data_IF_377071391827
#
_entry.id   IF_377071391827
#
_cell.length_a   1.000
_cell.length_b   1.000
_cell.length_c   1.000
_cell.angle_alpha   90.00
_cell.angle_beta   90.00
_cell.angle_gamma   90.00
#
_symmetry.space_group_name_H-M   'P 1'
#
loop_
_entity.id
_entity.type
_entity.pdbx_description
1 polymer ?
#
# COMPACT_ATOMS: atom_id res chain seq x y z
N UNK A 1 9.83 14.72 2.35
CA UNK A 1 9.33 13.56 2.10
C UNK A 1 7.77 14.18 2.93
N UNK A 2 6.98 14.18 1.94
CA UNK A 2 5.65 14.41 2.16
C UNK A 2 4.52 13.51 2.66
N UNK A 3 4.22 13.47 3.72
CA UNK A 3 3.47 12.53 4.05
C UNK A 3 2.24 12.38 3.47
N UNK A 4 1.33 11.31 2.94
CA UNK A 4 0.23 11.31 2.45
C UNK A 4 -0.76 10.49 3.14
N UNK A 5 -1.66 10.66 4.35
CA UNK A 5 -2.44 9.94 4.91
C UNK A 5 -3.47 9.02 3.87
N UNK A 6 -4.22 8.29 4.15
CA UNK A 6 -5.14 7.48 3.60
C UNK A 6 -6.73 7.79 3.67
N UNK A 7 -7.49 8.56 3.26
CA UNK A 7 -9.14 8.79 3.14
C UNK A 7 -9.70 7.45 3.42
N UNK A 8 -9.03 6.03 2.78
CA UNK A 8 -10.06 4.78 3.37
C UNK A 8 -9.42 4.27 4.89
N UNK A 9 -8.21 4.93 5.39
CA UNK A 9 -8.34 4.44 6.69
C UNK A 9 -9.48 5.40 7.95
N UNK A 10 -9.26 6.47 7.83
CA UNK A 10 -10.63 7.46 8.16
C UNK A 10 -12.35 7.05 7.84
N UNK A 11 -12.47 6.70 6.66
CA UNK A 11 -13.33 5.73 6.09
C UNK A 11 -13.68 4.41 6.81
N UNK A 12 -13.19 3.54 7.39
CA UNK A 12 -13.10 2.65 8.03
C UNK A 12 -13.53 2.63 9.17
N UNK A 13 -13.13 3.54 9.96
CA UNK A 13 -13.23 4.08 11.46
C UNK A 13 -14.23 4.47 11.35
N UNK A 14 -15.44 5.05 10.80
CA UNK A 14 -16.67 5.49 10.95
C UNK A 14 -17.40 4.52 10.17
N UNK A 15 -17.21 3.65 9.73
CA UNK A 15 -18.18 2.54 9.24
C UNK A 15 -18.50 1.30 9.76
N UNK A 16 -17.08 1.54 11.25
CA UNK A 16 -16.90 0.40 12.40
C UNK A 16 -17.61 1.41 13.38
N UNK A 17 -17.99 2.78 13.31
CA UNK A 17 -18.97 3.12 14.59
C UNK A 17 -19.99 3.49 13.77
N UNK A 18 -21.14 3.02 12.63
CA UNK A 18 -21.92 2.98 11.99
C UNK A 18 -23.03 2.22 12.93
N UNK A 19 -22.93 1.31 13.72
CA UNK A 19 -23.51 0.62 14.59
C UNK A 19 -24.20 0.98 15.80
N UNK A 20 -23.23 1.64 16.40
CA UNK A 20 -22.88 2.17 17.87
C UNK A 20 -23.48 3.64 17.74
N UNK A 21 -23.45 4.51 16.41
CA UNK A 21 -23.35 6.18 16.31
C UNK A 21 -23.67 6.40 14.92
N UNK A 22 -25.50 5.48 14.40
CA UNK A 22 -25.32 5.49 13.21
C UNK A 22 -25.87 7.09 12.08
N UNK A 23 -26.18 7.99 13.04
CA UNK A 23 -26.30 9.49 12.33
C UNK A 23 -25.01 9.95 12.05
N UNK A 24 -24.03 10.32 13.23
CA UNK A 24 -22.92 10.78 12.71
C UNK A 24 -21.81 10.28 11.93
N UNK A 25 -21.97 8.72 11.96
CA UNK A 25 -20.88 7.63 11.03
C UNK A 25 -21.33 8.00 9.50
N UNK A 26 -22.69 7.85 9.42
CA UNK A 26 -23.53 7.77 8.10
C UNK A 26 -23.39 9.00 7.63
N UNK A 27 -23.06 10.35 7.96
CA UNK A 27 -23.03 11.91 7.87
C UNK A 27 -21.44 12.18 7.17
N UNK A 28 -20.59 11.45 7.92
CA UNK A 28 -19.03 11.17 7.83
C UNK A 28 -19.17 10.61 6.49
N UNK A 29 -19.64 9.40 6.90
CA UNK A 29 -18.98 8.56 5.18
C UNK A 29 -19.62 8.92 4.32
N UNK A 30 -20.61 9.77 4.05
CA UNK A 30 -21.39 10.44 2.74
C UNK A 30 -20.37 11.91 2.61
N UNK A 31 -20.06 12.25 3.37
CA UNK A 31 -18.88 13.60 3.26
C UNK A 31 -17.69 12.84 2.70
N UNK A 32 -16.97 11.68 2.88
CA UNK A 32 -15.75 11.17 2.45
C UNK A 32 -16.38 10.75 1.05
N UNK A 33 -17.55 10.22 0.36
CA UNK A 33 -17.91 9.45 -0.27
C UNK A 33 -17.99 10.33 -1.20
N UNK A 34 -18.13 12.15 -1.48
CA UNK A 34 -18.07 13.10 -2.42
C UNK A 34 -16.78 13.41 -2.58
N UNK A 35 -15.49 13.33 -2.05
CA UNK A 35 -14.71 13.37 -2.00
C UNK A 35 -14.32 12.12 -3.37
N UNK A 36 -14.60 11.44 -2.92
CA UNK A 36 -14.24 9.71 -4.13
C UNK A 36 -14.77 9.98 -5.12
N UNK A 37 -15.83 10.95 -5.35
CA UNK A 37 -16.87 11.37 -6.66
C UNK A 37 -16.25 12.01 -7.10
N UNK A 38 -15.16 13.06 -6.76
CA UNK A 38 -14.87 13.83 -7.21
C UNK A 38 -13.32 13.04 -7.75
N UNK A 39 -12.76 12.77 -7.02
CA UNK A 39 -11.44 11.87 -7.50
C UNK A 39 -12.12 11.01 -8.77
N UNK A 40 -13.39 10.03 -8.75
CA UNK A 40 -13.62 9.47 -10.03
C UNK A 40 -13.65 10.85 -11.38
N UNK A 41 -14.45 11.68 -10.81
CA UNK A 41 -14.92 12.32 -11.93
C UNK A 41 -13.20 12.71 -12.70
N UNK A 42 -12.21 13.28 -11.91
CA UNK A 42 -10.52 14.19 -12.26
C UNK A 42 -9.68 12.36 -12.80
N UNK A 43 -10.56 11.54 -12.52
CA UNK A 43 -9.25 10.44 -13.05
C UNK A 43 -8.34 10.22 -14.65
N UNK A 44 -9.49 10.82 -15.33
CA UNK A 44 -8.57 10.86 -17.09
C UNK A 44 -7.97 12.50 -17.07
N UNK A 45 -7.93 13.24 -16.15
CA UNK A 45 -7.78 14.32 -16.22
C UNK A 45 -5.88 14.60 -16.26
N UNK A 46 -5.67 15.54 -16.97
CA UNK A 46 -4.08 15.53 -16.21
C UNK A 46 -3.54 16.38 -15.06
N UNK A 47 -2.43 16.04 -14.29
CA UNK A 47 -2.27 16.42 -13.30
C UNK A 47 -2.85 17.59 -12.64
N UNK A 48 -2.38 18.70 -13.68
CA UNK A 48 -3.00 19.89 -13.08
C UNK A 48 -4.27 20.33 -13.71
N UNK A 49 -5.19 20.00 -14.44
CA UNK A 49 -6.83 19.83 -14.38
C UNK A 49 -7.45 19.16 -13.42
N UNK A 50 -6.53 17.98 -12.53
CA UNK A 50 -7.09 17.21 -11.72
C UNK A 50 -7.01 18.29 -10.59
N UNK A 51 -5.80 18.81 -10.21
CA UNK A 51 -5.43 19.66 -9.34
C UNK A 51 -6.46 20.93 -9.25
N UNK A 52 -6.75 21.43 -9.97
CA UNK A 52 -7.78 22.71 -10.12
C UNK A 52 -8.83 21.89 -10.03
N UNK A 53 -9.36 20.74 -10.27
CA UNK A 53 -10.73 20.37 -9.91
C UNK A 53 -10.52 19.93 -8.50
N UNK A 54 -9.95 19.43 -7.92
CA UNK A 54 -9.98 19.30 -6.34
C UNK A 54 -9.96 20.87 -5.50
N UNK A 55 -8.82 21.64 -5.97
CA UNK A 55 -9.09 22.91 -5.69
C UNK A 55 -10.52 23.87 -5.69
N UNK A 56 -11.26 23.36 -6.59
CA UNK A 56 -12.72 23.82 -6.59
C UNK A 56 -13.51 23.22 -6.12
N UNK A 57 -13.65 21.90 -6.35
CA UNK A 57 -14.43 20.95 -5.46
C UNK A 57 -13.91 20.64 -4.03
N UNK A 58 -13.04 19.77 -3.84
CA UNK A 58 -12.38 18.93 -2.58
C UNK A 58 -11.94 19.88 -1.75
N UNK A 59 -11.86 20.97 -1.75
CA UNK A 59 -11.07 22.05 -1.18
C UNK A 59 -11.90 22.03 -0.06
N UNK A 60 -13.20 23.34 -0.55
CA UNK A 60 -14.39 23.64 0.06
C UNK A 60 -15.29 22.71 1.14
N UNK A 61 -15.15 21.13 0.36
CA UNK A 61 -15.64 20.53 0.95
C UNK A 61 -14.89 19.79 2.16
N UNK A 62 -13.83 19.69 2.02
CA UNK A 62 -12.63 19.65 2.92
C UNK A 62 -12.67 20.42 4.35
N UNK A 63 -12.99 21.81 3.75
CA UNK A 63 -12.97 22.68 5.27
C UNK A 63 -14.61 21.99 6.01
N UNK A 64 -15.81 22.47 5.07
CA UNK A 64 -16.56 22.08 5.83
C UNK A 64 -16.93 20.56 6.81
N UNK A 65 -16.09 19.74 5.96
CA UNK A 65 -16.09 18.83 6.62
C UNK A 65 -15.23 18.74 7.89
N UNK A 66 -13.90 19.39 8.01
CA UNK A 66 -13.44 19.49 9.19
C UNK A 66 -14.09 20.63 10.40
N UNK A 67 -14.55 21.45 9.91
CA UNK A 67 -15.91 22.20 10.81
C UNK A 67 -16.42 21.26 11.42
N UNK A 68 -17.50 20.25 10.83
CA UNK A 68 -18.39 19.65 10.84
C UNK A 68 -17.96 18.21 11.83
N UNK A 69 -16.43 17.63 12.03
CA UNK A 69 -15.89 17.34 12.95
C UNK A 69 -15.48 17.92 14.09
N UNK A 70 -15.01 19.03 14.04
CA UNK A 70 -14.78 19.82 15.51
C UNK A 70 -16.39 20.10 16.34
N UNK A 71 -17.37 20.29 15.40
CA UNK A 71 -18.45 20.42 15.94
C UNK A 71 -19.36 18.90 16.81
N UNK A 72 -18.79 18.12 15.82
CA UNK A 72 -19.33 16.60 16.33
C UNK A 72 -18.38 15.92 17.60
N UNK A 73 -17.45 16.69 17.50
CA UNK A 73 -16.26 16.11 18.69
C UNK A 73 -16.89 17.08 20.34
N UNK A 74 -17.94 17.72 20.35
CA UNK A 74 -18.55 18.24 21.70
C UNK A 74 -19.23 17.46 21.82
N UNK A 75 -19.83 16.48 21.10
CA UNK A 75 -20.84 15.51 21.29
C UNK A 75 -20.87 14.31 21.46
N UNK A 76 -19.66 13.71 20.87
CA UNK A 76 -18.89 12.29 21.20
C UNK A 76 -18.18 11.96 22.72
N UNK A 77 -18.98 11.04 23.27
CA UNK A 77 -17.39 10.54 24.31
C UNK A 77 -16.35 9.81 23.46
N UNK A 78 -15.36 10.52 24.12
CA UNK A 78 -14.01 10.16 24.00
C UNK A 78 -13.48 8.34 23.36
N UNK A 79 -14.04 7.62 24.22
CA UNK A 79 -13.87 6.45 24.18
C UNK A 79 -14.56 5.72 23.34
N UNK A 80 -15.71 6.24 22.86
CA UNK A 80 -16.94 5.77 22.13
C UNK A 80 -16.41 5.46 20.57
N UNK A 81 -16.83 4.59 19.85
CA UNK A 81 -16.10 4.09 18.32
C UNK A 81 -16.16 5.47 17.39
N UNK A 82 -17.07 6.39 18.04
CA UNK A 82 -17.34 7.62 16.91
C UNK A 82 -16.50 8.69 17.52
N UNK A 83 -16.00 9.00 18.48
CA UNK A 83 -14.87 9.45 19.22
C UNK A 83 -13.81 9.20 18.71
N UNK A 84 -13.53 7.99 18.69
CA UNK A 84 -12.09 7.76 18.15
C UNK A 84 -12.22 7.78 16.56
N UNK A 85 -12.98 7.38 16.24
CA UNK A 85 -13.16 7.72 14.72
C UNK A 85 -12.80 9.47 14.44
N UNK A 86 -13.23 10.64 15.16
CA UNK A 86 -13.32 12.14 14.84
C UNK A 86 -11.87 12.52 15.15
N UNK A 87 -11.65 11.81 16.56
CA UNK A 87 -9.98 11.79 16.94
C UNK A 87 -8.98 11.59 16.11
N UNK A 88 -8.87 10.38 15.39
CA UNK A 88 -8.12 9.55 14.84
C UNK A 88 -8.02 10.47 12.98
N UNK A 89 -9.35 10.97 12.78
CA UNK A 89 -9.34 11.52 11.39
C UNK A 89 -8.81 13.45 11.81
N UNK A 90 -9.26 13.64 13.17
CA UNK A 90 -8.59 15.24 12.79
C UNK A 90 -6.98 15.31 13.38
N UNK A 91 -6.23 14.14 14.45
CA UNK A 91 -5.03 14.22 14.87
C UNK A 91 -4.43 14.04 13.09
N UNK A 92 -5.23 13.68 12.39
CA UNK A 92 -4.32 12.85 10.68
C UNK A 92 -4.77 13.82 9.81
N UNK A 93 -5.38 15.36 10.34
CA UNK A 93 -5.59 15.84 9.20
C UNK A 93 -4.57 16.77 8.26
N UNK A 94 -4.07 16.67 8.54
CA UNK A 94 -3.09 17.74 7.37
C UNK A 94 -2.96 16.97 6.36
N UNK A 95 -2.48 15.64 6.66
CA UNK A 95 -1.49 14.62 5.68
C UNK A 95 -2.58 14.21 4.56
N UNK A 96 -4.13 13.46 4.48
CA UNK A 96 -5.27 13.64 3.79
C UNK A 96 -5.65 14.71 3.04
N UNK A 97 -5.43 16.00 3.70
CA UNK A 97 -5.95 17.34 3.15
C UNK A 97 -4.32 17.57 2.07
N UNK A 98 -3.34 16.93 1.68
CA UNK A 98 -2.52 17.56 0.66
C UNK A 98 -2.82 16.96 -0.69
N UNK A 99 -3.56 16.26 -0.80
CA UNK A 99 -4.11 15.70 -2.18
C UNK A 99 -4.73 16.79 -2.87
N UNK A 100 -5.45 17.72 -2.45
CA UNK A 100 -5.99 18.81 -3.51
C UNK A 100 -4.78 20.15 -4.01
N UNK A 101 -3.75 19.68 -3.08
CA UNK A 101 -2.30 20.47 -3.38
C UNK A 101 -1.82 20.22 -4.30
N UNK A 102 -1.90 18.70 -5.38
CA UNK A 102 -0.87 18.15 -5.44
C UNK A 102 -1.42 17.36 -6.83
N UNK A 103 -1.50 17.81 -8.08
CA UNK A 103 -2.61 16.53 -9.14
C UNK A 103 -1.86 14.93 -9.14
N UNK A 104 -0.96 14.86 -8.78
CA UNK A 104 0.15 13.53 -8.89
C UNK A 104 -0.22 12.42 -7.90
N UNK A 105 -0.80 13.60 -6.60
CA UNK A 105 -1.10 12.25 -5.49
C UNK A 105 -2.24 11.91 -5.51
N UNK A 106 -2.35 10.66 -5.10
CA UNK A 106 -3.86 9.64 -4.68
C UNK A 106 -4.47 10.40 -3.55
N UNK A 107 -5.89 10.04 -3.41
CA UNK A 107 -6.41 10.31 -2.45
C UNK A 107 -6.33 9.57 -1.09
N UNK A 108 -5.74 8.37 -1.85
CA UNK A 108 -5.61 6.84 -0.98
C UNK A 108 -3.83 6.25 -1.17
N UNK A 109 -3.14 5.80 -0.27
CA UNK A 109 -1.82 5.52 -0.50
C UNK A 109 -2.50 4.25 -0.89
N UNK A 110 -3.61 2.86 -0.93
CA UNK A 110 -3.64 1.75 -0.89
C UNK A 110 -2.57 0.80 -1.85
N UNK A 111 -2.39 1.81 -2.89
CA UNK A 111 -1.52 0.86 -3.66
C UNK A 111 -0.01 0.65 -2.93
N UNK A 112 0.52 1.36 -2.54
CA UNK A 112 1.83 1.71 -1.59
C UNK A 112 1.21 0.30 -0.45
N UNK A 113 0.23 0.40 0.42
CA UNK A 113 0.47 -0.57 1.19
C UNK A 113 0.19 -1.77 1.02
N UNK A 114 -0.34 -1.97 -0.75
CA UNK A 114 -0.70 -2.95 -0.87
C UNK A 114 1.04 -3.54 -1.07
N UNK A 115 1.72 -2.53 -2.15
CA UNK A 115 3.18 -3.48 -2.20
C UNK A 115 3.80 -3.67 -1.54
N UNK A 116 3.52 -2.71 -0.20
CA UNK A 116 4.54 -3.15 1.91
C UNK A 116 3.87 -4.51 1.82
N UNK A 117 2.68 -4.97 1.76
CA UNK A 117 1.99 -6.12 2.43
C UNK A 117 2.88 -7.56 2.42
N UNK A 118 3.64 -7.76 1.22
CA UNK A 118 4.51 -8.62 1.35
C UNK A 118 5.56 -9.05 2.32
N UNK A 119 5.71 -7.58 2.41
CA UNK A 119 7.02 -7.42 3.08
C UNK A 119 6.78 -7.24 4.95
N UNK A 120 5.31 -6.92 5.14
CA UNK A 120 4.68 -6.74 6.43
C UNK A 120 4.76 -8.06 6.49
N UNK A 121 3.95 -9.09 5.52
CA UNK A 121 3.93 -10.54 6.23
C UNK A 121 5.32 -11.23 6.59
N UNK A 122 6.03 -10.89 5.05
CA UNK A 122 7.26 -11.22 5.86
C UNK A 122 8.06 -11.59 6.70
N UNK A 123 8.20 -10.13 7.42
CA UNK A 123 8.64 -9.67 8.73
C UNK A 123 7.77 -10.49 9.49
N UNK A 124 7.22 -11.38 9.44
CA UNK A 124 6.17 -11.78 10.57
C UNK A 124 6.64 -13.60 10.21
N UNK A 125 7.88 -13.87 8.66
CA UNK A 125 8.00 -14.87 8.84
C UNK A 125 9.52 -15.42 9.16
N UNK A 126 10.01 -13.87 8.69
CA UNK A 126 11.61 -13.82 9.06
C UNK A 126 12.11 -13.00 9.72
N UNK A 127 12.33 -13.42 11.27
CA UNK A 127 11.88 -11.85 12.16
C UNK A 127 13.60 -11.47 11.75
N UNK A 128 14.68 -12.02 11.17
CA UNK A 128 15.61 -11.15 11.23
C UNK A 128 16.25 -11.23 9.74
N UNK A 129 16.96 -10.04 9.25
CA UNK A 129 17.59 -9.56 8.13
C UNK A 129 19.05 -10.22 8.00
N UNK A 130 19.59 -10.80 9.18
CA UNK A 130 20.49 -11.11 9.24
C UNK A 130 22.02 -10.26 9.41
N UNK A 131 21.96 -9.09 8.39
CA UNK A 131 22.97 -7.62 8.92
C UNK A 131 22.12 -6.73 7.87
N UNK A 132 22.92 -5.36 8.16
CA UNK A 132 22.93 -4.09 7.83
C UNK A 132 22.69 -4.27 5.90
N UNK A 133 23.73 -5.06 5.57
CA UNK A 133 23.80 -5.26 3.92
C UNK A 133 22.95 -6.21 3.39
N UNK A 134 22.38 -6.76 4.28
CA UNK A 134 21.43 -8.16 3.98
C UNK A 134 20.01 -7.45 3.67
N UNK A 135 19.69 -6.45 4.61
CA UNK A 135 18.52 -5.31 4.82
C UNK A 135 18.36 -4.47 3.47
N UNK A 136 19.47 -3.91 3.36
CA UNK A 136 19.78 -3.08 1.98
C UNK A 136 19.56 -3.93 0.75
N UNK A 137 19.52 -5.11 0.25
CA UNK A 137 20.04 -5.57 -0.67
C UNK A 137 18.30 -6.27 -0.53
N UNK A 138 17.66 -6.66 0.37
CA UNK A 138 15.99 -7.08 0.20
C UNK A 138 15.43 -5.65 -0.06
N UNK A 139 15.68 -4.44 0.51
CA UNK A 139 14.97 -3.66 0.19
C UNK A 139 15.15 -3.18 -1.34
N UNK A 140 16.09 -3.54 -1.76
CA UNK A 140 16.80 -3.36 -3.11
C UNK A 140 15.69 -4.13 -4.24
N UNK A 141 15.56 -5.36 -3.99
CA UNK A 141 14.70 -6.30 -4.34
C UNK A 141 13.27 -6.24 -4.41
N UNK A 142 12.68 -5.68 -2.74
CA UNK A 142 11.51 -5.40 -2.88
C UNK A 142 11.13 -3.96 -3.63
N UNK A 143 11.49 -3.33 -3.97
CA UNK A 143 11.73 -2.16 -4.28
C UNK A 143 11.43 -2.41 -6.02
N UNK A 144 12.43 -3.34 -6.56
CA UNK A 144 12.62 -3.75 -8.26
C UNK A 144 10.86 -4.36 -8.86
N UNK A 145 10.52 -5.32 -7.57
CA UNK A 145 9.71 -6.33 -7.81
C UNK A 145 8.83 -5.70 -6.96
N UNK A 146 8.47 -4.82 -6.87
CA UNK A 146 7.16 -3.85 -6.56
C UNK A 146 6.98 -3.31 -8.08
N UNK A 147 7.55 -2.19 -8.09
CA UNK A 147 7.99 -2.00 -9.64
C UNK A 147 7.64 -2.67 -10.92
N UNK A 148 7.71 -3.99 -10.86
CA UNK A 148 7.44 -4.71 -11.79
C UNK A 148 5.88 -4.97 -11.98
N UNK A 149 5.45 -5.31 -10.47
CA UNK A 149 3.63 -5.41 -10.54
C UNK A 149 2.73 -4.46 -10.70
N UNK A 150 3.83 -3.12 -10.16
CA UNK A 150 3.24 -1.53 -10.30
C UNK A 150 2.66 -1.58 -12.26
N UNK A 151 3.57 -1.95 -12.63
CA UNK A 151 3.67 -2.04 -14.40
C UNK A 151 3.24 -3.46 -15.00
N UNK A 152 2.15 -4.48 -14.25
CA UNK A 152 1.92 -5.91 -14.12
C UNK A 152 3.06 -6.02 -15.08
N UNK A 153 3.93 -6.12 -14.87
CA UNK A 153 5.42 -7.20 -15.36
C UNK A 153 5.67 -8.74 -14.19
N UNK A 154 5.49 -9.88 -14.78
CA UNK A 154 6.02 -10.45 -13.90
C UNK A 154 7.59 -10.36 -13.82
N UNK A 155 7.46 -10.26 -12.31
CA UNK A 155 9.02 -9.72 -11.56
C UNK A 155 10.00 -11.08 -11.49
N UNK A 156 9.92 -12.54 -11.91
CA UNK A 156 10.43 -13.49 -12.31
C UNK A 156 11.34 -13.66 -13.95
N UNK A 157 10.23 -13.42 -15.08
CA UNK A 157 10.90 -13.19 -15.85
C UNK A 157 11.63 -11.85 -16.08
N UNK A 158 11.46 -10.28 -15.33
CA UNK A 158 12.15 -9.25 -15.64
C UNK A 158 13.42 -9.51 -14.97
N UNK A 159 13.49 -10.43 -13.64
CA UNK A 159 14.93 -10.40 -12.79
C UNK A 159 15.75 -11.31 -13.85
N UNK A 160 14.99 -12.51 -14.72
CA UNK A 160 15.98 -13.44 -15.70
C UNK A 160 16.60 -12.71 -16.83
N UNK A 161 15.68 -11.95 -17.19
CA UNK A 161 16.39 -10.53 -18.68
C UNK A 161 17.34 -10.43 -18.25
N UNK A 162 17.19 -9.39 -17.07
CA UNK A 162 18.42 -8.29 -16.15
C UNK A 162 19.26 -9.38 -16.04
N UNK A 163 19.39 -9.89 -15.81
CA UNK A 163 20.76 -10.86 -14.77
C UNK A 163 21.25 -11.50 -16.37
N UNK A 164 20.37 -11.47 -17.70
CA UNK A 164 20.92 -12.67 -18.48
C UNK A 164 21.76 -11.28 -19.60
N UNK A 165 21.14 -10.01 -19.63
CA UNK A 165 21.75 -9.01 -19.94
C UNK A 165 22.98 -8.30 -19.38
N UNK A 166 22.41 -8.21 -17.93
CA UNK A 166 23.57 -7.51 -17.08
C UNK A 166 25.03 -7.91 -17.57
N UNK A 167 25.73 -9.46 -17.57
CA UNK A 167 27.11 -8.99 -17.69
C UNK A 167 27.40 -8.61 -19.40
N UNK A 168 26.71 -7.94 -20.06
CA UNK A 168 27.34 -7.79 -21.27
C UNK A 168 26.77 -6.33 -21.35
N UNK A 169 25.71 -5.97 -20.74
CA UNK A 169 25.46 -4.85 -21.01
C UNK A 169 26.16 -3.50 -20.27
N UNK A 170 27.10 -2.14 -21.33
CA UNK A 170 27.60 -1.31 -20.77
C UNK A 170 26.94 -0.38 -19.60
N UNK A 171 27.88 0.16 -18.56
CA UNK A 171 27.04 0.70 -17.41
C UNK A 171 26.17 1.80 -17.72
N UNK A 172 26.54 2.88 -18.94
CA UNK A 172 25.42 3.93 -19.52
C UNK A 172 23.96 3.44 -19.81
N UNK A 173 24.05 2.17 -20.25
CA UNK A 173 22.53 1.61 -20.77
C UNK A 173 21.74 1.03 -19.36
N UNK A 174 22.35 0.92 -18.46
CA UNK A 174 21.45 0.28 -17.24
C UNK A 174 20.24 0.92 -17.20
N UNK A 175 19.56 2.27 -17.49
CA UNK A 175 18.41 2.79 -17.25
C UNK A 175 17.24 1.85 -18.15
N UNK A 176 18.01 1.10 -19.63
CA UNK A 176 17.10 0.29 -20.43
C UNK A 176 16.63 -0.94 -19.54
N UNK A 177 17.20 -1.27 -18.30
CA UNK A 177 16.80 -2.49 -17.51
C UNK A 177 16.30 -2.05 -16.21
N UNK A 178 15.61 -0.90 -16.64
CA UNK A 178 14.21 -0.18 -15.37
C UNK A 178 13.14 -1.24 -15.99
N UNK A 179 12.24 -1.47 -15.05
CA UNK A 179 11.10 -2.35 -15.42
C UNK A 179 10.03 -1.45 -16.46
N UNK A 180 10.01 0.20 -15.81
CA UNK A 180 9.68 0.74 -17.08
C UNK A 180 9.71 1.10 -18.69
N UNK A 181 10.61 0.83 -18.44
CA UNK A 181 11.52 1.19 -19.81
C UNK A 181 12.07 -0.31 -20.78
N UNK A 182 12.42 -1.13 -19.67
CA UNK A 182 12.72 -2.24 -20.08
C UNK A 182 12.05 -3.29 -21.10
N UNK A 183 10.38 -3.34 -20.60
CA UNK A 183 9.00 -4.18 -21.26
C UNK A 183 8.40 -3.21 -22.39
N UNK A 184 8.41 -1.60 -22.19
CA UNK A 184 8.20 -0.94 -23.11
C UNK A 184 8.75 -0.82 -24.56
N UNK A 185 9.80 -1.67 -24.26
CA UNK A 185 10.77 -1.34 -25.59
C UNK A 185 11.25 -3.05 -25.98
N UNK A 186 10.33 -3.86 -25.50
CA UNK A 186 10.26 -5.44 -26.26
C UNK A 186 9.60 -5.87 -27.03
N UNK A 187 10.58 -6.01 -28.33
CA UNK A 187 9.72 -7.09 -29.24
C UNK A 187 9.67 -8.49 -28.91
N UNK A 188 9.52 -9.30 -28.17
CA UNK A 188 9.40 -10.60 -27.82
C UNK A 188 8.54 -10.44 -26.22
N UNK A 189 7.83 -9.49 -26.00
CA UNK A 189 6.65 -9.76 -25.29
C UNK A 189 5.60 -11.09 -25.07
N UNK A 190 6.30 -12.31 -24.33
CA UNK A 190 5.54 -13.03 -24.01
C UNK A 190 3.82 -13.18 -23.97
N UNK A 191 3.24 -13.50 -25.44
CA UNK A 191 1.86 -13.49 -24.78
C UNK A 191 1.29 -13.75 -23.66
N UNK A 192 1.84 -14.37 -22.59
CA UNK A 192 1.87 -14.87 -21.17
C UNK A 192 2.20 -13.89 -20.35
N UNK A 193 3.23 -13.17 -20.39
CA UNK A 193 3.62 -11.80 -19.63
C UNK A 193 3.10 -11.05 -19.06
N UNK A 194 1.83 -10.97 -19.06
CA UNK A 194 1.15 -10.18 -17.92
C UNK A 194 0.72 -10.48 -17.13
N UNK A 195 0.56 -10.73 -15.88
CA UNK A 195 -0.06 -11.21 -14.28
C UNK A 195 -1.44 -11.13 -14.57
N UNK A 196 -1.68 -12.61 -14.75
CA UNK A 196 -3.07 -12.87 -14.65
C UNK A 196 -3.57 -12.52 -13.84
N UNK A 197 -5.34 -11.94 -13.57
CA UNK A 197 -5.46 -11.38 -12.41
C UNK A 197 -6.08 -12.40 -11.33
N UNK A 198 -5.55 -11.85 -10.40
CA UNK A 198 -5.41 -12.46 -9.14
C UNK A 198 -6.98 -13.28 -8.89
N UNK A 199 -7.20 -14.24 -9.35
CA UNK A 199 -8.26 -14.88 -8.82
C UNK A 199 -9.01 -14.99 -7.91
N UNK A 200 -10.28 -14.57 -7.54
CA UNK A 200 -10.88 -14.21 -5.85
C UNK A 200 -10.48 -15.72 -5.41
N UNK A 201 -9.83 -15.64 -4.30
CA UNK A 201 -9.86 -16.89 -3.11
C UNK A 201 -9.31 -18.33 -3.51
N UNK A 202 -8.31 -18.70 -3.25
CA UNK A 202 -8.16 -20.07 -2.08
C UNK A 202 -6.70 -19.70 -1.36
N UNK A 203 -6.67 -20.61 -0.01
CA UNK A 203 -5.88 -20.33 0.69
C UNK A 203 -4.66 -21.01 0.29
N UNK A 204 -3.80 -19.93 0.80
CA UNK A 204 -1.94 -19.96 1.01
C UNK A 204 -2.00 -21.28 1.83
N UNK A 205 -1.75 -22.63 1.01
CA UNK A 205 -1.19 -23.33 2.03
C UNK A 205 0.33 -23.70 2.73
N UNK A 206 0.47 -23.34 3.93
CA UNK A 206 1.54 -23.49 4.63
C UNK A 206 2.60 -24.38 4.10
N UNK A 207 3.34 -24.65 3.14
CA UNK A 207 4.34 -25.45 2.84
C UNK A 207 5.07 -25.75 4.68
N UNK A 208 4.70 -26.85 5.28
CA UNK A 208 5.58 -26.79 7.02
C UNK A 208 6.46 -27.38 6.35
N UNK A 209 7.94 -26.59 6.69
CA UNK A 209 9.12 -26.83 6.30
C UNK A 209 9.22 -27.86 7.78
N UNK A 210 9.48 -29.38 7.30
CA UNK A 210 9.69 -30.37 8.16
C UNK A 210 10.83 -29.92 9.19
N UNK A 211 10.18 -30.31 10.41
CA UNK A 211 11.91 -29.84 11.44
C UNK A 211 12.77 -31.32 11.43
N UNK A 212 14.24 -30.62 11.45
CA UNK A 212 15.30 -32.14 11.28
C UNK A 212 14.93 -32.19 13.02
N UNK A 213 15.41 -34.09 12.55
CA UNK A 213 15.00 -35.16 13.90
C UNK A 213 16.04 -34.38 15.04
N UNK A 214 15.55 -34.24 16.21
CA UNK A 214 16.16 -34.01 17.57
C UNK A 214 17.11 -35.22 18.07
N UNK A 215 18.33 -35.12 17.72
CA UNK A 215 18.95 -36.43 18.07
C UNK A 215 18.80 -37.11 19.67
N UNK A 216 18.15 -38.00 19.65
CA UNK A 216 18.28 -38.09 21.44
C UNK A 216 20.14 -38.65 21.65
N UNK A 217 19.84 -37.59 23.05
CA UNK A 217 21.30 -37.87 23.70
C UNK A 217 20.63 -39.26 24.54
N UNK A 218 21.41 -40.22 24.44
CA UNK A 218 21.36 -41.97 25.24
C UNK A 218 22.16 -40.83 26.59
N UNK A 219 21.75 -40.99 27.52
CA UNK A 219 22.04 -41.52 28.75
C UNK A 219 22.98 -42.90 28.46
N UNK A 220 24.08 -42.78 29.25
CA UNK A 220 24.62 -44.07 29.41
C UNK A 220 24.66 -44.00 30.77
N UNK A 221 24.13 -44.80 31.62
CA UNK A 221 24.00 -45.75 32.89
C UNK A 221 25.76 -46.34 32.86
N UNK A 222 26.11 -46.06 33.92
CA UNK A 222 27.53 -46.86 34.19
C UNK A 222 27.00 -48.19 35.07
N UNK A 223 27.41 -49.19 34.62
CA UNK A 223 27.49 -50.00 36.26
C UNK A 223 28.58 -50.36 36.82
N UNK A 224 28.38 -50.40 38.58
CA UNK A 224 28.91 -50.45 39.73
C UNK A 224 28.30 -50.35 40.75
#
# INVERSE_FOLDING_TARGET
MIEVACWAHARRKFYEARTSAPLPAHAALARIRRLYAIETAGATLSAEDRQALRQRESVPRLTAFGEWLTEQERHALPKSPIGQAIAYTQSNWAAPCRHPGHGGLSIDNNLAERMLRAQAIGRRNWTFLGSDRGGRTAAVLYSLTGTCRHHDIDPFAYLQDVLRRLPSLPADQLEGLLPDVCFASHPAAPEGGRMKPASRAEGVACVSVGSPPRGGRGLRRRPG
#
